data_IF_885957902784
#
_entry.id   IF_885957902784
#
_cell.length_a   1.000
_cell.length_b   1.000
_cell.length_c   1.000
_cell.angle_alpha   90.00
_cell.angle_beta   90.00
_cell.angle_gamma   90.00
#
_symmetry.space_group_name_H-M   'P 1'
#
loop_
_entity.id
_entity.type
_entity.pdbx_description
1 polymer ?
#
# COMPACT_ATOMS: atom_id res chain seq x y z
N UNK A 1 -80.34 -22.57 54.52
CA UNK A 1 -80.11 -23.93 54.97
C UNK A 1 -78.66 -24.18 54.30
N UNK A 2 -77.48 -24.47 54.93
CA UNK A 2 -76.85 -25.71 54.66
C UNK A 2 -76.02 -26.03 53.73
N UNK A 3 -74.57 -25.58 53.92
CA UNK A 3 -73.38 -26.16 53.70
C UNK A 3 -72.80 -26.77 52.40
N UNK A 4 -71.45 -26.45 51.82
CA UNK A 4 -70.45 -26.91 51.51
C UNK A 4 -70.32 -28.82 50.73
N UNK A 5 -70.25 -28.73 49.76
CA UNK A 5 -68.26 -29.28 49.37
C UNK A 5 -68.35 -29.71 47.86
N UNK A 6 -66.69 -29.09 47.64
CA UNK A 6 -65.97 -29.15 46.43
C UNK A 6 -66.38 -29.84 45.25
N UNK A 7 -65.50 -28.88 44.34
CA UNK A 7 -64.69 -29.91 43.39
C UNK A 7 -63.97 -28.99 42.07
N UNK A 8 -62.89 -29.18 42.41
CA UNK A 8 -61.45 -28.41 42.01
C UNK A 8 -61.95 -28.09 40.07
N UNK A 9 -61.31 -27.20 39.52
CA UNK A 9 -61.49 -27.01 37.85
C UNK A 9 -59.60 -26.68 37.61
N UNK A 10 -59.19 -27.16 36.86
CA UNK A 10 -57.90 -26.76 36.38
C UNK A 10 -57.50 -25.74 35.30
N UNK A 11 -56.16 -25.89 35.21
CA UNK A 11 -55.54 -25.05 34.71
C UNK A 11 -55.33 -23.34 34.35
N UNK A 12 -54.21 -22.97 35.08
CA UNK A 12 -53.67 -21.63 35.53
C UNK A 12 -52.31 -21.63 33.78
N UNK A 13 -52.92 -20.29 32.82
CA UNK A 13 -51.84 -19.99 31.97
C UNK A 13 -50.77 -19.28 32.60
N UNK A 14 -49.84 -20.08 32.47
CA UNK A 14 -48.23 -19.33 32.84
C UNK A 14 -47.65 -18.48 31.90
N UNK A 15 -47.45 -16.83 31.69
CA UNK A 15 -46.98 -15.94 31.31
C UNK A 15 -45.51 -16.67 30.67
N UNK A 16 -45.48 -16.88 29.57
CA UNK A 16 -43.73 -16.92 29.10
C UNK A 16 -43.19 -15.52 29.27
N UNK A 17 -42.18 -15.32 30.42
CA UNK A 17 -41.01 -14.37 30.19
C UNK A 17 -40.21 -14.87 29.40
N UNK A 18 -40.14 -13.25 28.62
CA UNK A 18 -39.20 -13.74 27.08
C UNK A 18 -37.94 -12.88 27.63
N UNK A 19 -36.83 -13.98 28.44
CA UNK A 19 -35.92 -13.39 28.18
C UNK A 19 -34.74 -13.52 26.81
N UNK A 20 -34.75 -12.05 26.65
CA UNK A 20 -33.88 -12.09 25.67
C UNK A 20 -32.92 -11.91 25.41
N UNK A 21 -31.72 -13.04 25.74
CA UNK A 21 -30.32 -13.49 25.72
C UNK A 21 -29.82 -12.45 24.97
N UNK A 22 -29.32 -11.15 24.98
CA UNK A 22 -28.54 -10.23 24.10
C UNK A 22 -27.21 -11.14 24.18
N UNK A 23 -27.34 -11.66 23.19
CA UNK A 23 -25.79 -12.33 22.30
C UNK A 23 -25.04 -10.82 21.64
N UNK A 24 -24.10 -10.57 22.39
CA UNK A 24 -23.57 -8.97 22.28
C UNK A 24 -22.91 -9.81 20.91
N UNK A 25 -23.08 -9.20 20.20
CA UNK A 25 -21.95 -8.90 18.36
C UNK A 25 -20.82 -8.73 19.29
N UNK A 26 -19.78 -9.78 18.25
CA UNK A 26 -18.26 -9.06 18.87
C UNK A 26 -18.25 -8.11 18.25
N UNK A 27 -17.78 -6.95 19.11
CA UNK A 27 -16.80 -6.12 18.86
C UNK A 27 -15.96 -6.22 18.12
N UNK A 28 -15.42 -6.61 16.66
CA UNK A 28 -14.10 -6.67 16.31
C UNK A 28 -13.15 -5.16 16.60
N UNK A 29 -12.63 -5.44 17.98
CA UNK A 29 -11.48 -4.84 18.28
C UNK A 29 -10.46 -5.21 17.80
N UNK A 30 -9.94 -4.37 16.44
CA UNK A 30 -8.78 -5.10 16.35
C UNK A 30 -7.15 -4.82 17.22
N UNK A 31 -7.49 -6.65 17.72
CA UNK A 31 -6.85 -7.14 18.79
C UNK A 31 -5.23 -7.32 18.13
N UNK A 32 -4.66 -6.15 18.02
CA UNK A 32 -2.93 -6.06 17.53
C UNK A 32 -2.28 -6.95 18.41
N UNK A 33 -1.64 -8.28 17.95
CA UNK A 33 -0.54 -8.69 18.67
C UNK A 33 0.21 -7.73 18.40
N UNK A 34 0.38 -6.92 19.20
CA UNK A 34 1.72 -5.59 19.55
C UNK A 34 2.53 -6.36 20.08
N UNK A 35 3.60 -6.78 19.51
CA UNK A 35 5.01 -7.75 19.85
C UNK A 35 5.63 -6.61 20.70
N UNK A 36 5.09 -6.06 21.80
CA UNK A 36 5.94 -4.93 22.36
C UNK A 36 7.48 -5.51 23.26
N UNK A 37 7.91 -6.42 22.99
CA UNK A 37 9.06 -6.91 23.41
C UNK A 37 10.02 -6.84 22.36
N UNK A 38 11.39 -6.06 22.21
CA UNK A 38 12.02 -5.87 21.57
C UNK A 38 12.97 -7.73 21.71
N UNK A 39 13.63 -7.39 20.51
CA UNK A 39 14.38 -9.10 20.40
C UNK A 39 15.51 -9.06 21.38
N UNK A 40 15.68 -9.94 21.56
CA UNK A 40 16.98 -10.14 22.62
C UNK A 40 18.14 -9.70 21.63
N UNK A 41 18.25 -10.18 20.73
CA UNK A 41 19.55 -10.34 19.77
C UNK A 41 19.73 -9.12 18.42
N UNK A 42 18.75 -8.51 19.15
CA UNK A 42 19.06 -6.53 18.00
C UNK A 42 19.75 -6.27 18.43
N UNK A 43 20.40 -5.77 17.17
CA UNK A 43 21.78 -4.96 17.12
C UNK A 43 21.64 -3.55 18.32
N UNK A 44 22.92 -3.03 19.27
CA UNK A 44 23.00 -1.93 20.02
C UNK A 44 22.80 -0.90 19.04
N UNK A 45 22.52 0.49 19.96
CA UNK A 45 22.46 1.68 18.83
C UNK A 45 23.78 1.96 18.46
N UNK A 46 24.19 2.85 18.01
CA UNK A 46 25.55 3.43 17.75
C UNK A 46 25.73 4.52 19.24
N UNK A 47 26.46 4.95 18.94
CA UNK A 47 27.12 6.26 20.12
C UNK A 47 26.55 7.55 19.90
N UNK A 48 25.67 7.69 18.84
CA UNK A 48 24.97 8.71 18.38
C UNK A 48 23.29 8.69 18.52
N UNK A 49 23.06 7.01 18.96
CA UNK A 49 21.94 7.10 19.34
C UNK A 49 20.92 6.48 17.88
N UNK A 50 21.65 6.13 16.49
CA UNK A 50 21.27 5.67 15.84
C UNK A 50 21.42 4.22 15.47
N UNK A 51 20.49 3.92 14.74
CA UNK A 51 20.29 2.44 14.39
C UNK A 51 19.96 2.10 12.46
N UNK A 52 20.18 0.96 12.28
CA UNK A 52 20.35 0.18 11.22
C UNK A 52 19.05 -0.47 10.83
N UNK A 53 18.11 -0.18 10.01
CA UNK A 53 16.83 -1.50 9.91
C UNK A 53 17.41 -2.75 9.32
N UNK A 54 18.38 -3.09 9.75
CA UNK A 54 18.86 -4.47 9.35
C UNK A 54 17.43 -5.63 9.67
N UNK A 55 17.65 -6.44 8.46
CA UNK A 55 17.52 -8.10 8.73
C UNK A 55 18.22 -9.36 9.41
N UNK A 56 17.43 -10.04 9.90
CA UNK A 56 18.00 -11.44 9.97
C UNK A 56 19.21 -12.03 8.77
N UNK A 57 18.89 -11.80 7.38
CA UNK A 57 19.00 -11.75 6.22
C UNK A 57 19.96 -10.92 5.38
N UNK A 58 20.34 -9.98 5.86
CA UNK A 58 21.29 -8.71 5.78
C UNK A 58 21.35 -7.71 4.64
N UNK A 59 19.46 -7.60 4.80
CA UNK A 59 19.03 -6.47 3.83
C UNK A 59 18.55 -5.30 5.17
N UNK A 60 19.19 -4.43 4.29
CA UNK A 60 18.70 -3.09 5.41
C UNK A 60 17.40 -2.20 4.65
N UNK A 61 16.56 -1.87 5.67
CA UNK A 61 15.46 -0.98 4.80
C UNK A 61 15.43 0.62 4.35
N UNK A 62 15.55 1.11 3.40
CA UNK A 62 15.88 2.22 2.92
C UNK A 62 14.80 2.91 2.64
N UNK A 63 13.83 2.16 1.68
CA UNK A 63 12.16 2.86 1.30
C UNK A 63 11.37 2.97 2.27
N UNK A 64 10.67 3.75 2.76
CA UNK A 64 9.46 3.93 3.54
C UNK A 64 8.30 4.14 2.85
N UNK A 65 7.67 3.19 3.50
CA UNK A 65 6.21 3.71 2.27
C UNK A 65 5.24 3.96 4.13
N UNK A 66 4.91 5.56 3.53
CA UNK A 66 3.87 5.87 4.46
C UNK A 66 2.50 6.16 3.95
N UNK A 67 1.63 5.70 4.91
CA UNK A 67 0.09 5.21 4.33
C UNK A 67 -0.02 6.77 5.03
N UNK A 68 -0.53 7.60 4.77
CA UNK A 68 -1.26 9.27 5.68
C UNK A 68 -3.02 9.03 5.63
N UNK A 69 -3.66 8.08 5.09
CA UNK A 69 -5.21 7.73 5.04
C UNK A 69 -5.60 6.54 4.88
N UNK A 70 -6.51 5.90 5.22
CA UNK A 70 -7.22 4.88 4.68
C UNK A 70 -8.26 5.21 4.30
N UNK A 71 -8.71 6.47 4.11
CA UNK A 71 -9.85 7.03 3.40
C UNK A 71 -9.23 7.00 1.40
N UNK A 72 -10.71 6.65 0.77
CA UNK A 72 -10.49 6.49 -0.88
C UNK A 72 -11.77 6.83 -1.54
N UNK A 73 -10.98 7.92 -2.87
CA UNK A 73 -12.55 7.86 -3.78
C UNK A 73 -12.91 7.56 -4.94
N UNK A 74 -11.93 5.79 -4.86
CA UNK A 74 -12.13 5.04 -5.41
C UNK A 74 -12.46 4.05 -4.81
N UNK A 75 -13.50 2.42 -5.39
CA UNK A 75 -14.42 1.31 -5.08
C UNK A 75 -13.66 0.14 -6.02
N UNK A 76 -12.10 0.36 -5.89
CA UNK A 76 -11.42 -0.84 -6.89
C UNK A 76 -11.79 -2.13 -6.22
N UNK A 77 -12.42 -2.99 -7.12
CA UNK A 77 -12.92 -4.59 -7.08
C UNK A 77 -11.61 -5.22 -6.23
N UNK A 78 -10.27 -5.46 -6.56
CA UNK A 78 -9.01 -5.78 -6.31
C UNK A 78 -8.86 -5.36 -4.81
N UNK A 79 -9.14 -4.52 -4.55
CA UNK A 79 -8.68 -3.49 -3.22
C UNK A 79 -9.93 -3.50 -2.13
N UNK A 80 -10.72 -3.04 -2.84
CA UNK A 80 -12.39 -2.69 -1.38
C UNK A 80 -13.58 -3.33 -1.93
N UNK A 81 -14.22 -3.15 -0.90
CA UNK A 81 -15.56 -3.68 -1.39
C UNK A 81 -16.67 -2.51 -1.95
N UNK A 82 -17.41 -3.45 -1.93
CA UNK A 82 -19.04 -2.67 -2.67
C UNK A 82 -19.09 -0.84 -2.14
N UNK A 83 -19.78 -1.48 -0.91
CA UNK A 83 -19.73 -0.49 0.15
C UNK A 83 -18.90 0.51 0.44
N UNK A 84 -17.54 0.29 0.22
CA UNK A 84 -16.49 1.14 0.80
C UNK A 84 -16.26 0.10 2.35
N UNK A 85 -15.39 1.24 3.07
CA UNK A 85 -15.02 0.65 4.40
C UNK A 85 -15.58 1.31 5.60
N UNK A 86 -15.85 0.93 6.64
CA UNK A 86 -15.82 1.93 7.88
C UNK A 86 -14.38 2.40 7.92
N UNK A 87 -14.25 3.84 7.90
CA UNK A 87 -12.89 4.36 8.23
C UNK A 87 -12.81 4.45 9.08
N UNK A 88 -10.89 4.42 10.10
CA UNK A 88 -10.99 4.52 10.81
C UNK A 88 -11.35 6.41 11.65
N UNK A 89 -11.42 6.14 13.00
CA UNK A 89 -11.86 7.66 13.84
C UNK A 89 -10.55 7.97 13.54
N UNK A 90 -10.36 9.35 13.36
CA UNK A 90 -9.21 10.31 13.21
C UNK A 90 -8.34 10.58 14.28
N UNK A 91 -9.23 10.20 15.82
CA UNK A 91 -7.91 9.93 16.94
C UNK A 91 -7.38 8.92 16.81
N UNK A 92 -7.57 7.63 16.07
CA UNK A 92 -7.02 6.39 15.70
C UNK A 92 -6.22 6.76 14.15
N UNK A 93 -5.63 7.80 14.40
CA UNK A 93 -4.95 8.36 12.78
C UNK A 93 -3.29 9.03 13.29
N UNK A 94 -2.37 8.88 12.75
CA UNK A 94 -1.76 10.10 12.85
C UNK A 94 -2.23 11.03 12.93
N UNK A 95 -1.32 12.32 13.00
CA UNK A 95 -1.81 13.73 13.08
C UNK A 95 -0.50 13.74 12.37
N UNK A 96 -0.70 15.28 11.91
CA UNK A 96 0.64 15.90 10.96
C UNK A 96 2.13 15.68 11.68
N UNK A 97 2.08 15.78 12.84
CA UNK A 97 3.52 16.57 13.55
C UNK A 97 4.21 15.27 13.81
N UNK A 98 3.22 14.08 14.50
CA UNK A 98 3.29 12.95 14.63
C UNK A 98 3.47 11.62 13.45
N UNK A 99 2.99 12.35 12.29
CA UNK A 99 3.82 11.64 10.97
C UNK A 99 5.70 12.12 10.63
N UNK A 100 5.35 13.52 10.57
CA UNK A 100 6.66 14.02 10.83
C UNK A 100 7.34 14.00 11.59
N UNK A 101 7.25 13.70 12.78
CA UNK A 101 8.38 13.70 13.61
C UNK A 101 8.58 11.55 13.37
N UNK A 102 7.98 10.93 13.23
CA UNK A 102 8.10 9.46 12.96
C UNK A 102 9.13 9.45 11.69
N UNK A 103 9.43 9.99 10.46
CA UNK A 103 9.85 10.41 9.26
C UNK A 103 11.27 10.86 9.45
N UNK A 104 10.78 12.34 10.35
CA UNK A 104 12.33 12.44 10.61
C UNK A 104 13.26 11.65 11.89
N UNK A 105 12.84 10.74 12.46
CA UNK A 105 13.59 9.57 13.00
C UNK A 105 14.13 8.82 12.01
N UNK A 106 12.87 8.64 11.28
CA UNK A 106 13.62 7.23 10.12
C UNK A 106 14.73 8.10 9.44
N UNK A 107 14.64 9.22 8.92
CA UNK A 107 15.94 9.70 7.87
C UNK A 107 17.20 10.10 8.80
N UNK A 108 16.94 10.29 9.59
CA UNK A 108 18.03 11.06 10.28
C UNK A 108 18.63 10.25 11.37
N UNK A 109 18.57 9.01 11.94
CA UNK A 109 18.44 7.90 13.12
C UNK A 109 18.49 6.59 12.45
N UNK A 110 17.64 6.17 11.83
CA UNK A 110 17.63 4.88 10.93
C UNK A 110 17.73 4.79 9.53
N UNK A 111 18.29 5.69 8.89
CA UNK A 111 19.22 5.46 7.45
C UNK A 111 17.72 5.29 6.28
N UNK A 112 17.13 5.78 6.55
CA UNK A 112 15.94 5.86 5.64
C UNK A 112 16.41 6.95 4.62
N UNK A 113 16.59 6.91 2.98
CA UNK A 113 16.39 7.83 2.56
C UNK A 113 15.54 7.65 1.00
N UNK A 114 14.70 6.46 0.60
CA UNK A 114 13.49 7.39 0.18
C UNK A 114 12.27 7.05 0.87
N UNK A 115 10.97 7.73 0.67
CA UNK A 115 10.43 8.16 1.21
C UNK A 115 9.22 7.80 0.04
N UNK A 116 7.66 7.37 0.40
CA UNK A 116 6.85 7.25 -0.62
C UNK A 116 5.68 7.22 0.39
N UNK A 117 4.47 8.15 -0.17
CA UNK A 117 3.38 8.75 0.13
C UNK A 117 2.25 7.56 -0.31
N UNK A 118 1.57 7.09 0.19
CA UNK A 118 0.44 6.52 -0.29
C UNK A 118 -0.71 6.53 0.91
N UNK A 119 -1.49 5.63 1.00
CA UNK A 119 -3.03 5.35 1.74
C UNK A 119 -3.57 4.50 1.02
N UNK A 120 -5.61 4.98 1.68
CA UNK A 120 -5.72 4.82 0.64
C UNK A 120 -5.40 5.98 -0.53
N UNK A 121 -6.05 6.82 -0.41
CA UNK A 121 -5.97 7.71 -1.69
C UNK A 121 -4.96 8.85 -1.64
N UNK A 122 -3.39 9.06 -1.02
CA UNK A 122 -3.41 10.42 0.03
C UNK A 122 -3.25 11.84 -0.59
N UNK A 123 -3.94 11.87 -1.99
CA UNK A 123 -4.63 13.47 -1.76
C UNK A 123 -5.95 13.71 -1.78
N UNK A 124 -6.25 13.16 -0.75
CA UNK A 124 -7.13 13.38 0.20
C UNK A 124 -6.76 14.09 1.61
N UNK A 125 -5.18 13.75 2.05
CA UNK A 125 -5.21 14.77 3.05
C UNK A 125 -4.56 16.45 2.64
N UNK A 126 -5.38 16.84 3.05
CA UNK A 126 -5.17 18.48 3.04
C UNK A 126 -3.75 19.02 3.33
N UNK A 127 -3.38 18.40 4.00
CA UNK A 127 -1.58 19.06 4.62
C UNK A 127 -0.57 18.24 3.93
N UNK A 128 -1.11 17.02 2.79
CA UNK A 128 0.18 16.50 1.90
C UNK A 128 1.39 17.63 1.75
N UNK A 129 1.14 18.78 1.03
CA UNK A 129 2.27 19.38 0.71
C UNK A 129 3.23 20.02 1.78
N UNK A 130 2.07 20.26 3.02
CA UNK A 130 3.28 20.29 4.42
C UNK A 130 4.10 19.34 5.01
N UNK A 131 3.67 18.12 4.76
CA UNK A 131 4.49 16.96 5.29
C UNK A 131 5.85 17.06 4.08
N UNK A 132 5.56 17.39 2.69
CA UNK A 132 6.02 16.93 1.82
C UNK A 132 7.44 18.18 2.21
N UNK A 133 7.12 18.96 2.29
CA UNK A 133 7.72 20.23 2.37
C UNK A 133 8.80 19.76 3.60
N UNK A 134 8.13 19.38 5.19
CA UNK A 134 9.37 19.47 6.56
C UNK A 134 10.04 17.81 5.93
N UNK A 135 9.71 16.99 4.75
CA UNK A 135 10.65 15.64 4.49
C UNK A 135 11.88 16.27 3.83
N UNK A 136 11.21 17.06 2.61
CA UNK A 136 12.55 17.18 1.92
C UNK A 136 13.74 18.61 2.68
N UNK A 137 13.19 18.69 3.55
CA UNK A 137 14.24 19.83 4.60
C UNK A 137 15.21 18.62 5.39
N UNK A 138 15.06 17.02 5.64
CA UNK A 138 16.00 16.66 6.13
C UNK A 138 16.66 15.98 5.24
N UNK A 139 17.96 15.27 5.90
CA UNK A 139 19.06 14.71 5.04
C UNK A 139 19.21 13.79 5.87
N UNK A 140 19.71 12.49 4.68
CA UNK A 140 20.11 11.02 4.80
C UNK A 140 21.28 11.42 5.73
N UNK A 141 21.75 9.84 5.83
CA UNK A 141 22.63 9.38 6.20
C UNK A 141 23.95 9.76 4.92
N UNK A 142 24.03 10.22 3.82
CA UNK A 142 24.36 10.83 2.42
C UNK A 142 24.63 12.35 2.42
N UNK A 143 23.78 12.95 3.28
CA UNK A 143 23.67 13.93 3.09
C UNK A 143 22.91 14.89 2.28
N UNK A 144 22.20 14.10 1.94
CA UNK A 144 21.30 14.44 0.72
C UNK A 144 19.81 14.90 0.92
N UNK A 145 19.22 15.33 0.73
CA UNK A 145 17.38 15.29 0.69
C UNK A 145 16.95 14.02 0.35
N UNK A 146 16.15 13.14 1.52
CA UNK A 146 15.24 12.14 0.95
C UNK A 146 14.71 12.38 -0.34
N UNK A 147 14.61 11.33 -1.41
CA UNK A 147 13.43 10.80 -2.58
C UNK A 147 12.38 11.13 -2.26
N UNK A 148 11.86 11.34 -2.45
CA UNK A 148 9.99 11.85 -2.30
C UNK A 148 9.40 10.83 -3.37
N UNK A 149 8.40 10.43 -3.19
CA UNK A 149 7.53 9.85 -4.43
C UNK A 149 6.20 9.86 -3.81
N UNK A 150 4.94 10.41 -4.53
CA UNK A 150 3.28 9.98 -4.18
C UNK A 150 3.33 8.34 -4.69
N UNK A 151 1.85 7.95 -4.63
CA UNK A 151 1.19 6.64 -5.20
C UNK A 151 -0.12 6.94 -4.82
N UNK A 152 -0.83 7.10 -6.07
CA UNK A 152 -2.65 7.87 -5.95
C UNK A 152 -2.67 7.10 -7.27
N UNK A 153 -4.23 7.48 -7.26
CA UNK A 153 -4.71 7.17 -8.33
C UNK A 153 -5.16 8.15 -9.14
N UNK A 154 -4.47 9.27 -9.25
CA UNK A 154 -4.58 10.42 -10.07
C UNK A 154 -5.32 11.69 -9.58
N UNK A 155 -6.95 11.27 -9.41
CA UNK A 155 -7.95 12.08 -9.23
C UNK A 155 -7.70 13.10 -8.29
N UNK A 156 -7.41 14.45 -8.86
CA UNK A 156 -7.19 16.03 -8.35
C UNK A 156 -5.96 16.09 -8.06
N UNK A 157 -5.20 15.37 -8.92
CA UNK A 157 -3.81 15.31 -8.74
C UNK A 157 -3.39 16.77 -10.03
N UNK A 158 -3.96 17.19 -10.89
CA UNK A 158 -4.05 18.26 -11.82
C UNK A 158 -3.98 19.39 -10.99
N UNK A 159 -4.90 19.62 -10.12
CA UNK A 159 -5.02 21.15 -9.11
C UNK A 159 -3.80 21.27 -8.20
N UNK A 160 -3.31 20.40 -7.72
CA UNK A 160 -2.16 20.19 -6.75
C UNK A 160 -0.79 20.43 -6.87
N UNK A 161 -0.63 19.51 -8.21
CA UNK A 161 0.79 19.00 -8.98
C UNK A 161 2.04 19.88 -8.88
N UNK A 162 1.52 21.28 -9.12
CA UNK A 162 2.66 22.22 -9.14
C UNK A 162 3.12 22.39 -7.58
N UNK A 163 2.03 22.86 -6.57
CA UNK A 163 2.83 23.09 -5.20
C UNK A 163 2.76 21.57 -4.44
N UNK A 164 2.73 20.62 -4.97
CA UNK A 164 3.48 19.45 -4.44
C UNK A 164 4.69 19.68 -4.82
N UNK A 165 4.94 19.59 -6.67
CA UNK A 165 6.37 19.96 -6.94
C UNK A 165 7.67 20.80 -6.28
N UNK A 166 6.70 22.08 -5.69
CA UNK A 166 7.13 23.02 -5.32
C UNK A 166 7.98 22.63 -3.61
N UNK A 167 6.64 21.65 -2.34
CA UNK A 167 7.28 21.30 -1.67
C UNK A 167 8.53 20.46 -2.13
N UNK A 168 8.34 19.83 -2.47
CA UNK A 168 9.89 19.22 -3.08
C UNK A 168 9.29 17.43 -3.38
N UNK A 169 8.35 17.22 -4.24
CA UNK A 169 7.99 15.93 -5.00
C UNK A 169 8.92 15.44 -5.72
N UNK A 170 9.33 14.25 -6.01
CA UNK A 170 10.32 14.15 -7.04
C UNK A 170 9.49 13.38 -7.88
N UNK A 171 8.83 12.40 -8.04
CA UNK A 171 8.17 11.62 -8.41
C UNK A 171 6.73 11.45 -8.63
N UNK A 172 6.07 10.71 -9.29
CA UNK A 172 4.31 9.91 -9.11
C UNK A 172 4.39 8.94 -9.49
N UNK A 173 3.35 7.74 -9.11
CA UNK A 173 3.44 7.08 -9.73
C UNK A 173 1.65 6.52 -9.71
N UNK A 174 1.07 6.53 -10.42
CA UNK A 174 -0.45 6.96 -11.21
C UNK A 174 -1.14 5.39 -11.52
N UNK A 175 -1.99 4.89 -10.30
CA UNK A 175 -2.41 3.60 -11.03
C UNK A 175 -3.55 3.96 -11.92
N UNK A 176 -3.54 3.02 -12.69
CA UNK A 176 -4.19 3.12 -14.16
C UNK A 176 -3.84 1.63 -14.64
N UNK A 177 -5.34 0.81 -14.52
CA UNK A 177 -5.50 -0.35 -14.54
C UNK A 177 -5.97 -0.96 -16.47
N UNK A 178 -6.35 0.38 -17.06
CA UNK A 178 -7.49 0.49 -18.31
C UNK A 178 -7.29 1.39 -18.44
N UNK A 179 -7.02 1.85 -19.99
CA UNK A 179 -7.72 3.01 -21.07
C UNK A 179 -9.17 2.84 -21.26
N UNK A 180 -9.61 1.56 -20.90
CA UNK A 180 -11.48 1.53 -21.81
C UNK A 180 -12.44 2.14 -20.47
N UNK A 181 -13.12 2.97 -21.22
CA UNK A 181 -13.52 3.71 -19.98
C UNK A 181 -14.64 2.63 -19.18
N UNK A 182 -15.62 1.99 -20.09
CA UNK A 182 -16.22 1.14 -19.67
C UNK A 182 -15.52 -0.22 -18.40
N UNK A 183 -14.46 -0.61 -18.63
CA UNK A 183 -13.67 -1.31 -17.77
C UNK A 183 -13.42 -0.42 -17.26
N UNK A 184 -12.57 0.43 -16.63
CA UNK A 184 -12.42 1.41 -15.65
C UNK A 184 -13.43 1.51 -15.13
N UNK A 185 -14.58 2.08 -15.34
CA UNK A 185 -15.71 2.44 -14.24
C UNK A 185 -15.88 1.08 -13.73
N UNK A 186 -16.21 -0.12 -14.27
CA UNK A 186 -16.32 -1.70 -13.39
C UNK A 186 -15.39 -1.88 -12.73
N UNK A 187 -14.30 -1.74 -12.86
CA UNK A 187 -12.94 -1.91 -12.03
C UNK A 187 -13.23 -1.62 -10.58
N UNK A 188 -12.63 0.42 -10.65
CA UNK A 188 -12.98 1.42 -9.77
C UNK A 188 -14.12 1.56 -9.35
N UNK A 189 -15.13 1.24 -10.04
CA UNK A 189 -16.79 1.40 -9.58
C UNK A 189 -17.32 3.09 -9.68
N UNK A 190 -16.45 3.81 -10.46
CA UNK A 190 -16.12 5.37 -10.60
C UNK A 190 -15.99 5.61 -11.99
N UNK A 191 -16.86 6.13 -12.71
CA UNK A 191 -16.81 6.97 -14.13
C UNK A 191 -15.57 8.19 -14.39
N UNK A 192 -14.59 8.22 -14.03
CA UNK A 192 -13.25 8.78 -13.72
C UNK A 192 -12.50 8.94 -14.44
N UNK A 193 -12.13 8.32 -15.23
CA UNK A 193 -10.51 7.82 -16.12
C UNK A 193 -10.26 9.39 -16.80
N UNK A 194 -11.21 10.43 -17.54
CA UNK A 194 -10.35 11.40 -17.98
C UNK A 194 -9.62 12.24 -16.92
N UNK A 195 -10.55 12.12 -15.47
CA UNK A 195 -9.61 12.98 -14.76
C UNK A 195 -7.96 11.80 -14.08
N UNK A 196 -8.07 10.97 -14.72
CA UNK A 196 -6.74 10.13 -14.72
C UNK A 196 -5.71 10.65 -15.92
N UNK A 197 -6.04 10.70 -16.99
CA UNK A 197 -5.28 11.21 -17.93
C UNK A 197 -4.64 12.67 -17.99
N UNK A 198 -5.88 13.55 -17.50
CA UNK A 198 -5.21 14.83 -16.39
C UNK A 198 -4.34 15.25 -15.72
N UNK A 199 -4.22 14.14 -14.60
CA UNK A 199 -3.27 14.20 -13.48
C UNK A 199 -1.77 13.30 -14.72
N UNK A 200 -2.00 12.36 -15.36
CA UNK A 200 -0.75 11.95 -15.83
C UNK A 200 -0.32 13.44 -17.02
N UNK A 201 -1.18 13.62 -17.72
CA UNK A 201 -0.56 15.35 -18.24
C UNK A 201 -0.09 16.45 -17.50
N UNK A 202 -0.64 16.50 -16.46
CA UNK A 202 -0.05 17.65 -15.48
C UNK A 202 0.70 17.06 -14.35
N UNK A 203 1.22 15.66 -14.49
CA UNK A 203 2.40 15.10 -13.71
C UNK A 203 3.78 15.70 -14.52
N UNK A 204 3.55 15.24 -16.10
CA UNK A 204 4.54 15.61 -17.14
C UNK A 204 5.07 16.92 -16.67
N UNK A 205 4.00 17.65 -17.47
CA UNK A 205 4.11 19.22 -17.71
C UNK A 205 4.38 19.78 -16.60
N UNK A 206 4.31 19.53 -15.21
CA UNK A 206 5.33 19.93 -14.06
C UNK A 206 6.46 19.42 -13.91
N UNK A 207 7.19 19.18 -14.96
CA UNK A 207 8.19 17.87 -14.51
C UNK A 207 8.56 17.22 -13.48
N UNK A 208 7.84 16.26 -13.04
CA UNK A 208 7.95 15.25 -12.45
C UNK A 208 8.61 14.27 -13.19
N UNK A 209 9.75 13.42 -12.45
CA UNK A 209 10.16 12.55 -13.45
C UNK A 209 10.88 11.63 -12.65
N UNK A 210 10.78 9.86 -12.71
CA UNK A 210 9.48 9.90 -13.62
C UNK A 210 8.23 9.82 -13.31
N UNK A 211 6.99 10.37 -14.46
CA UNK A 211 6.17 10.00 -14.26
C UNK A 211 5.37 8.34 -14.57
N UNK A 212 5.08 7.77 -13.34
CA UNK A 212 5.04 6.47 -13.68
C UNK A 212 3.78 5.64 -13.63
N UNK A 213 3.32 4.68 -14.21
CA UNK A 213 1.76 4.02 -14.35
C UNK A 213 2.15 3.09 -13.93
N UNK A 214 0.63 2.31 -12.93
CA UNK A 214 1.06 0.75 -12.49
C UNK A 214 -0.46 0.50 -12.90
N UNK A 215 -0.26 -0.56 -13.59
CA UNK A 215 -1.86 -1.68 -13.81
C UNK A 215 -1.40 -3.01 -13.35
N UNK A 216 -1.93 -3.01 -12.08
CA UNK A 216 -2.65 -4.51 -11.90
C UNK A 216 -3.28 -5.60 -13.19
N UNK A 217 -2.65 -6.53 -13.50
CA UNK A 217 -3.30 -7.15 -14.44
C UNK A 217 -4.06 -8.83 -13.64
N UNK A 218 -5.37 -8.14 -14.24
CA UNK A 218 -5.95 -9.27 -13.51
C UNK A 218 -6.78 -10.35 -14.38
N UNK A 219 -7.22 -11.92 -14.29
CA UNK A 219 -7.48 -12.68 -14.88
C UNK A 219 -9.17 -12.32 -15.41
N UNK A 220 -9.57 -13.10 -16.62
CA UNK A 220 -10.87 -12.86 -17.14
C UNK A 220 -11.49 -11.46 -17.63
N UNK A 221 -10.84 -9.97 -16.67
CA UNK A 221 -10.83 -8.49 -16.97
C UNK A 221 -9.81 -7.64 -17.54
N UNK A 222 -8.46 -7.23 -17.66
CA UNK A 222 -7.34 -6.30 -18.52
C UNK A 222 -7.01 -7.05 -19.10
N UNK A 223 -7.03 -8.11 -18.83
CA UNK A 223 -5.40 -8.68 -20.18
C UNK A 223 -5.46 -8.39 -21.40
N UNK A 224 -6.46 -7.88 -22.23
CA UNK A 224 -6.75 -7.21 -23.40
C UNK A 224 -6.19 -5.74 -23.23
N UNK A 225 -5.83 -4.95 -22.06
CA UNK A 225 -5.84 -3.56 -22.06
C UNK A 225 -3.89 -3.71 -21.72
N UNK A 226 -3.42 -5.09 -21.92
CA UNK A 226 -1.83 -5.09 -21.49
C UNK A 226 -0.83 -4.02 -23.06
N UNK A 227 -0.77 -4.55 -24.09
CA UNK A 227 -0.75 -3.93 -25.19
C UNK A 227 -1.35 -2.06 -25.62
N UNK A 228 -2.92 -2.33 -25.41
CA UNK A 228 -3.28 -0.64 -25.37
C UNK A 228 -2.55 0.26 -24.36
N UNK A 229 -2.52 -0.14 -23.09
CA UNK A 229 -1.71 0.64 -22.07
C UNK A 229 -0.54 1.00 -22.29
N UNK A 230 0.49 -0.44 -22.48
CA UNK A 230 2.26 -0.13 -23.15
C UNK A 230 2.08 0.75 -24.16
N UNK A 231 1.39 0.95 -25.54
CA UNK A 231 1.58 1.96 -26.49
C UNK A 231 1.02 2.95 -26.00
N UNK A 232 0.06 3.29 -25.00
CA UNK A 232 -0.57 4.65 -24.62
C UNK A 232 0.55 5.59 -23.63
N UNK A 233 1.04 4.65 -22.86
CA UNK A 233 2.31 5.09 -21.66
C UNK A 233 3.49 5.65 -22.40
N UNK A 234 4.04 4.82 -23.35
CA UNK A 234 4.89 4.81 -24.43
C UNK A 234 5.04 6.21 -25.22
N UNK A 235 3.48 6.56 -25.50
CA UNK A 235 2.92 7.30 -26.17
C UNK A 235 3.29 8.80 -25.40
N UNK A 236 3.04 8.81 -23.99
CA UNK A 236 3.40 9.54 -23.02
C UNK A 236 4.69 10.34 -22.44
N UNK A 237 5.08 9.25 -22.86
CA UNK A 237 6.77 9.27 -22.16
C UNK A 237 6.87 8.68 -20.87
N UNK A 238 5.56 7.98 -20.09
CA UNK A 238 5.55 7.50 -19.26
C UNK A 238 6.27 5.96 -18.79
N UNK A 239 6.37 5.86 -17.56
CA UNK A 239 6.82 4.37 -16.98
C UNK A 239 6.38 3.58 -16.94
N UNK A 240 5.69 2.50 -17.77
CA UNK A 240 4.52 1.48 -17.24
C UNK A 240 5.07 0.68 -16.39
N UNK A 241 4.64 -0.31 -15.18
CA UNK A 241 4.65 -1.16 -14.63
C UNK A 241 3.78 -2.02 -14.39
N UNK A 242 3.46 -3.18 -15.11
CA UNK A 242 2.63 -4.31 -14.85
C UNK A 242 2.52 -4.57 -13.64
N UNK A 243 1.55 -5.38 -12.99
CA UNK A 243 2.10 -6.09 -11.41
C UNK A 243 1.19 -6.89 -11.43
N UNK A 244 1.64 -8.06 -11.00
CA UNK A 244 0.96 -9.67 -10.99
C UNK A 244 -0.82 -9.31 -9.98
N UNK A 245 -1.97 -9.86 -10.33
CA UNK A 245 -2.32 -9.86 -9.30
C UNK A 245 -2.05 -10.57 -7.70
N UNK A 246 -1.95 -10.20 -6.72
CA UNK A 246 -1.60 -10.93 -5.54
C UNK A 246 -3.17 -10.58 -4.92
N UNK A 247 -3.02 -12.19 -3.56
CA UNK A 247 -4.14 -12.07 -3.07
C UNK A 247 -4.05 -11.07 -1.21
N UNK A 248 -4.57 -9.94 -2.37
CA UNK A 248 -4.70 -8.65 -1.10
C UNK A 248 -6.06 -8.10 -0.98
N UNK A 249 -6.46 -9.01 -1.72
CA UNK A 249 -8.79 -8.09 -1.88
C UNK A 249 -9.38 -9.52 -1.10
N UNK A 250 -10.81 -9.56 -1.40
CA UNK A 250 -11.56 -10.34 -0.46
C UNK A 250 -11.18 -11.95 -1.18
N UNK A 251 -10.77 -12.33 0.17
CA UNK A 251 -10.40 -14.08 0.42
C UNK A 251 -10.52 -15.01 -0.83
N UNK A 252 -11.91 -14.97 -1.21
CA UNK A 252 -12.55 -15.91 -2.09
C UNK A 252 -12.18 -15.20 -3.98
N UNK A 253 -11.50 -13.77 -4.12
CA UNK A 253 -11.90 -13.38 -5.57
C UNK A 253 -10.21 -13.86 -6.00
N UNK A 254 -8.83 -14.84 -5.28
CA UNK A 254 -7.88 -14.58 -6.20
C UNK A 254 -7.77 -16.53 -5.88
N UNK A 255 -7.17 -16.52 -7.29
CA UNK A 255 -6.70 -18.21 -7.74
C UNK A 255 -5.59 -18.28 -8.07
N UNK A 256 -4.52 -18.95 -7.67
CA UNK A 256 -2.92 -18.79 -8.30
C UNK A 256 -2.82 -19.20 -9.79
N UNK A 257 -3.53 -20.49 -9.65
CA UNK A 257 -3.52 -20.70 -11.05
C UNK A 257 -4.41 -20.32 -12.20
N UNK A 258 -5.02 -19.03 -11.96
CA UNK A 258 -6.05 -18.65 -13.16
C UNK A 258 -5.20 -17.19 -13.21
N UNK A 259 -4.05 -16.78 -12.74
CA UNK A 259 -3.39 -15.89 -12.75
C UNK A 259 -2.74 -15.56 -14.12
N UNK A 260 -2.75 -13.88 -14.36
CA UNK A 260 -2.02 -13.63 -15.47
C UNK A 260 -0.47 -13.68 -15.27
N UNK A 261 0.75 -14.22 -15.46
CA UNK A 261 1.76 -13.97 -15.44
C UNK A 261 2.66 -12.95 -15.62
N UNK A 262 4.02 -12.85 -14.84
CA UNK A 262 4.96 -12.15 -15.94
C UNK A 262 5.42 -12.75 -17.38
N UNK A 263 5.47 -14.22 -17.46
CA UNK A 263 5.98 -14.59 -19.09
C UNK A 263 4.57 -14.21 -19.71
N UNK A 264 3.33 -14.25 -19.40
CA UNK A 264 2.18 -14.28 -20.47
C UNK A 264 2.15 -12.44 -20.81
N UNK A 265 1.95 -11.57 -19.74
CA UNK A 265 2.46 -10.03 -20.13
C UNK A 265 3.51 -9.58 -20.89
N UNK A 266 5.07 -10.44 -20.64
CA UNK A 266 5.67 -9.62 -21.39
C UNK A 266 5.96 -10.82 -23.00
N UNK A 267 5.27 -12.17 -22.87
CA UNK A 267 4.76 -12.70 -24.42
C UNK A 267 3.79 -11.79 -25.03
N UNK A 268 2.54 -11.27 -24.64
CA UNK A 268 1.26 -10.81 -25.33
C UNK A 268 1.83 -8.53 -25.85
N UNK A 269 2.89 -8.57 -24.69
CA UNK A 269 3.95 -7.29 -25.13
C UNK A 269 4.63 -7.31 -26.65
N UNK A 270 5.74 -8.77 -26.15
CA UNK A 270 6.14 -9.03 -27.71
C UNK A 270 6.01 -9.17 -28.92
N UNK A 271 4.61 -9.37 -28.96
CA UNK A 271 3.52 -9.64 -30.09
C UNK A 271 3.74 -7.94 -31.03
N UNK A 272 3.86 -7.03 -30.32
CA UNK A 272 3.63 -5.60 -30.85
C UNK A 272 4.53 -4.87 -30.42
N UNK A 273 5.70 -5.31 -29.77
CA UNK A 273 6.80 -3.96 -28.75
C UNK A 273 7.67 -4.68 -28.97
N UNK A 274 8.90 -4.00 -28.98
CA UNK A 274 9.85 -4.57 -29.22
C UNK A 274 10.61 -4.42 -27.78
N UNK A 275 11.14 -5.62 -27.22
CA UNK A 275 11.64 -5.58 -25.54
C UNK A 275 12.73 -5.78 -25.78
N UNK A 276 13.93 -5.41 -25.09
CA UNK A 276 15.00 -5.35 -24.90
C UNK A 276 15.11 -5.71 -23.25
N UNK A 277 16.04 -6.39 -22.59
CA UNK A 277 16.36 -6.65 -20.99
C UNK A 277 17.15 -5.23 -20.67
N UNK A 278 16.58 -4.44 -19.72
CA UNK A 278 17.06 -3.42 -19.34
C UNK A 278 18.91 -3.47 -18.65
N UNK A 279 19.84 -2.75 -19.14
CA UNK A 279 20.71 -3.03 -18.73
C UNK A 279 21.47 -3.11 -17.24
N UNK A 280 20.32 -2.01 -16.66
CA UNK A 280 20.73 -1.72 -15.11
C UNK A 280 19.99 -3.22 -14.42
N UNK A 281 21.00 -3.61 -13.22
CA UNK A 281 20.35 -4.54 -12.74
C UNK A 281 18.96 -4.50 -11.76
N UNK A 282 17.83 -4.97 -11.43
CA UNK A 282 17.18 -4.72 -10.88
C UNK A 282 17.33 -4.18 -9.65
N UNK A 283 18.19 -4.82 -9.07
CA UNK A 283 18.25 -4.25 -7.21
C UNK A 283 17.32 -4.66 -6.58
N UNK A 284 16.90 -3.81 -5.50
CA UNK A 284 16.18 -3.33 -4.63
C UNK A 284 14.54 -3.32 -5.22
N UNK A 285 14.35 -2.68 -6.26
CA UNK A 285 13.84 -2.15 -7.26
C UNK A 285 12.57 -3.52 -7.64
N UNK A 286 11.05 -3.40 -7.23
CA UNK A 286 10.21 -4.42 -7.64
C UNK A 286 10.37 -4.68 -8.86
N UNK A 287 10.08 -3.83 -9.91
CA UNK A 287 9.64 -4.08 -11.50
C UNK A 287 11.35 -4.62 -12.03
N UNK A 288 11.42 -5.40 -11.99
CA UNK A 288 12.45 -5.76 -13.72
C UNK A 288 12.05 -4.61 -14.77
N UNK A 289 12.56 -4.27 -15.47
CA UNK A 289 12.74 -3.64 -16.77
C UNK A 289 13.14 -3.71 -17.84
N UNK A 290 12.10 -3.09 -18.74
CA UNK A 290 12.80 -3.71 -20.45
C UNK A 290 12.96 -2.22 -20.91
N UNK A 291 13.74 -2.00 -21.74
CA UNK A 291 13.76 -0.95 -22.64
C UNK A 291 12.79 -1.31 -24.07
N UNK A 292 11.47 -0.47 -23.54
CA UNK A 292 10.91 -0.77 -25.21
C UNK A 292 9.93 0.14 -26.14
N UNK A 293 10.44 -0.14 -27.43
CA UNK A 293 10.32 0.57 -28.45
C UNK A 293 8.94 -0.24 -29.17
N UNK A 294 8.28 0.76 -30.17
CA UNK A 294 6.81 0.88 -30.90
C UNK A 294 6.95 1.91 -31.91
N UNK A 295 6.40 1.42 -32.92
CA UNK A 295 6.26 2.31 -34.36
C UNK A 295 4.38 2.69 -33.39
N UNK A 296 4.09 3.45 -33.94
CA UNK A 296 2.61 4.14 -34.11
C UNK A 296 2.88 5.34 -34.74
N UNK A 297 1.57 5.66 -35.76
CA UNK A 297 1.06 7.03 -36.25
C UNK A 297 2.38 7.61 -37.18
N UNK A 298 2.95 6.64 -37.61
CA UNK A 298 4.74 6.63 -38.36
C UNK A 298 5.79 7.57 -37.28
N UNK A 299 5.56 7.34 -36.38
CA UNK A 299 6.37 7.84 -35.23
C UNK A 299 7.07 6.58 -34.29
N UNK A 300 8.00 6.62 -34.17
CA UNK A 300 8.68 5.62 -33.08
C UNK A 300 8.81 6.23 -31.44
N UNK A 301 8.41 4.83 -30.58
CA UNK A 301 8.25 5.75 -28.96
C UNK A 301 8.97 4.80 -28.60
N UNK A 302 9.42 5.01 -27.67
CA UNK A 302 10.67 4.34 -27.02
C UNK A 302 10.46 5.11 -25.21
N UNK A 303 11.06 3.76 -24.49
CA UNK A 303 11.12 4.04 -22.99
C UNK A 303 11.04 2.96 -22.41
N UNK A 304 10.80 3.09 -20.80
CA UNK A 304 10.94 1.75 -20.13
C UNK A 304 9.51 0.79 -19.52
N UNK A 305 9.46 -0.27 -19.64
CA UNK A 305 8.17 -1.10 -19.36
C UNK A 305 8.69 -1.94 -18.27
N UNK A 306 8.00 -2.22 -17.24
CA UNK A 306 8.49 -2.95 -15.73
C UNK A 306 6.99 -3.88 -16.03
N UNK A 307 7.98 -5.25 -15.25
CA UNK A 307 7.02 -6.04 -14.56
C UNK A 307 7.53 -6.65 -13.00
N UNK A 308 6.55 -6.58 -12.58
CA UNK A 308 6.45 -6.41 -10.97
C UNK A 308 5.68 -8.37 -11.00
N UNK A 309 6.78 -8.99 -11.14
CA UNK A 309 6.50 -10.38 -10.71
C UNK A 309 6.13 -11.03 -9.40
N UNK A 310 5.43 -10.33 -8.66
CA UNK A 310 5.26 -10.27 -7.29
C UNK A 310 5.36 -11.86 -6.56
N UNK A 311 4.40 -12.91 -7.45
CA UNK A 311 3.92 -14.17 -7.38
C UNK A 311 5.54 -15.53 -7.89
N UNK A 312 4.66 -15.12 -9.14
CA UNK A 312 5.81 -15.75 -10.08
C UNK A 312 7.75 -16.03 -9.85
N UNK A 313 8.41 -14.72 -9.17
CA UNK A 313 9.55 -14.23 -9.33
C UNK A 313 9.88 -12.91 -8.29
N UNK A 314 9.66 -14.09 -7.15
CA UNK A 314 9.62 -12.78 -5.52
C UNK A 314 11.08 -12.30 -5.33
N UNK A 315 10.95 -11.18 -5.43
CA UNK A 315 12.31 -10.39 -4.79
C UNK A 315 12.28 -10.10 -3.65
N UNK A 316 12.09 -10.63 -2.33
CA UNK A 316 12.36 -10.19 -0.94
C UNK A 316 13.75 -10.02 -1.02
N UNK A 317 14.31 -11.41 -1.68
CA UNK A 317 15.90 -11.32 -1.19
C UNK A 317 16.66 -9.61 -1.27
N UNK A 318 16.41 -8.85 -2.10
CA UNK A 318 16.60 -7.58 -2.42
C UNK A 318 15.95 -6.47 -1.52
N UNK A 319 14.66 -7.02 -0.99
CA UNK A 319 13.68 -6.03 -0.14
C UNK A 319 14.40 -5.42 0.61
N UNK A 320 14.46 -3.68 0.88
CA UNK A 320 14.75 -2.71 1.73
C UNK A 320 13.14 -1.71 2.12
N UNK A 321 12.63 -2.93 2.26
CA UNK A 321 11.01 -1.91 2.39
C UNK A 321 10.87 -1.85 3.76
N UNK A 322 10.52 -0.78 4.38
CA UNK A 322 9.56 -0.80 5.67
C UNK A 322 8.28 0.51 5.20
N UNK A 323 7.16 -0.16 6.39
CA UNK A 323 6.05 0.49 6.48
C UNK A 323 5.46 0.86 7.59
N UNK A 324 5.02 2.81 7.19
CA UNK A 324 4.02 3.11 8.60
C UNK A 324 2.49 3.44 8.24
N UNK A 325 2.18 2.61 8.92
CA UNK A 325 0.08 2.52 8.64
C UNK A 325 0.03 3.70 9.07
N UNK A 326 -1.55 4.07 8.69
CA UNK A 326 -2.53 5.44 8.80
C UNK A 326 -2.55 5.20 10.42
N UNK A 327 -2.48 4.37 11.28
CA UNK A 327 -2.71 4.02 12.43
C UNK A 327 -1.48 4.21 13.24
N UNK A 328 -0.20 4.17 12.41
CA UNK A 328 1.12 4.35 13.13
C UNK A 328 1.96 3.35 13.80
N UNK A 329 1.11 1.69 13.01
CA UNK A 329 2.09 1.18 13.32
C UNK A 329 2.88 0.69 12.17
N UNK A 330 4.50 0.18 12.67
CA UNK A 330 5.14 0.03 11.55
C UNK A 330 5.55 -1.77 11.65
N UNK A 331 5.75 -1.38 9.92
CA UNK A 331 5.69 -3.24 9.33
C UNK A 331 6.72 -3.48 8.59
N UNK A 332 7.60 -4.45 8.49
CA UNK A 332 8.07 -5.05 7.87
C UNK A 332 7.95 -5.40 6.85
N UNK A 333 7.10 -6.48 6.26
CA UNK A 333 6.60 -6.84 4.58
C UNK A 333 4.83 -6.35 4.97
N UNK A 334 4.67 -6.12 3.38
CA UNK A 334 3.06 -6.19 3.24
C UNK A 334 2.09 -7.11 3.71
N UNK A 335 2.93 -8.30 3.08
CA UNK A 335 2.27 -9.67 4.15
C UNK A 335 2.64 -9.79 5.42
N UNK A 336 3.55 -9.30 6.07
CA UNK A 336 3.29 -9.41 7.56
C UNK A 336 2.37 -9.33 8.36
N UNK A 337 2.41 -10.52 9.45
CA UNK A 337 1.44 -10.51 10.42
C UNK A 337 1.50 -9.63 11.67
N UNK A 338 2.81 -9.70 11.58
CA UNK A 338 3.37 -9.03 12.76
C UNK A 338 3.78 -6.96 12.61
N UNK A 339 3.11 -6.23 13.66
CA UNK A 339 3.15 -4.52 13.64
C UNK A 339 4.01 -4.55 15.40
N UNK A 340 4.11 -3.04 15.45
CA UNK A 340 4.45 -2.62 16.25
C UNK A 340 3.98 -1.00 16.90
N UNK A 341 2.73 -0.59 17.04
CA UNK A 341 2.00 0.76 17.42
C UNK A 341 3.37 1.48 17.76
N UNK A 342 3.85 2.16 17.20
CA UNK A 342 4.55 3.50 17.41
C UNK A 342 4.10 5.05 17.58
N UNK A 343 2.62 5.04 17.23
CA UNK A 343 1.82 5.98 17.91
C UNK A 343 1.25 5.98 19.39
N UNK A 344 1.27 4.85 20.01
CA UNK A 344 0.62 4.71 21.21
C UNK A 344 2.11 4.27 22.13
N UNK A 345 3.11 3.65 21.43
CA UNK A 345 3.85 4.24 22.09
C UNK A 345 4.84 5.81 22.20
N UNK A 346 4.17 6.45 21.31
CA UNK A 346 4.63 8.24 21.31
C UNK A 346 3.60 8.63 22.04
N UNK A 347 2.26 8.07 22.05
CA UNK A 347 1.51 8.65 22.94
C UNK A 347 1.70 8.24 24.39
N UNK A 348 1.94 7.48 24.50
CA UNK A 348 2.35 6.77 26.17
C UNK A 348 3.64 7.87 26.54
N UNK A 349 4.32 8.57 25.85
CA UNK A 349 5.27 9.42 26.38
C UNK A 349 6.64 8.46 26.10
N UNK A 350 6.62 7.54 25.15
CA UNK A 350 7.94 6.73 24.79
C UNK A 350 9.16 8.01 23.90
N UNK A 351 10.44 7.69 24.26
CA UNK A 351 11.66 8.72 23.95
C UNK A 351 11.97 8.00 22.53
N UNK A 352 12.51 8.99 22.19
CA UNK A 352 13.07 8.80 20.30
C UNK A 352 13.80 7.55 20.51
N UNK A 353 14.43 7.15 21.41
CA UNK A 353 15.44 5.83 21.56
C UNK A 353 14.88 4.33 21.81
N UNK A 354 13.41 4.43 22.41
CA UNK A 354 12.65 3.78 22.59
C UNK A 354 12.08 3.57 21.24
N UNK A 355 11.56 4.07 20.33
CA UNK A 355 10.74 4.45 19.57
C UNK A 355 11.68 3.53 17.99
N UNK A 356 12.78 4.11 17.86
CA UNK A 356 13.97 3.56 17.21
C UNK A 356 14.38 2.11 17.18
N UNK A 357 14.10 2.11 18.80
CA UNK A 357 14.43 0.71 18.90
C UNK A 357 13.22 -0.56 18.92
N UNK A 358 12.02 -0.11 18.47
CA UNK A 358 10.79 -0.26 18.27
C UNK A 358 10.75 -0.75 17.18
N UNK A 359 11.00 0.20 16.10
CA UNK A 359 10.94 0.22 14.64
C UNK A 359 12.15 -0.90 14.58
N UNK A 360 13.39 -0.65 14.92
CA UNK A 360 14.43 -1.96 14.24
C UNK A 360 14.29 -3.25 14.97
N UNK A 361 13.65 -3.63 15.81
CA UNK A 361 12.88 -4.60 16.42
C UNK A 361 12.11 -5.14 15.74
N UNK A 362 11.07 -4.04 15.05
CA UNK A 362 10.16 -5.06 13.70
C UNK A 362 10.65 -5.47 12.41
N UNK A 363 11.95 -4.51 11.82
CA UNK A 363 12.38 -4.84 10.75
C UNK A 363 13.58 -5.87 11.01
N UNK A 364 13.85 -6.33 12.25
CA UNK A 364 14.95 -7.78 12.41
C UNK A 364 13.98 -8.96 12.44
N UNK A 365 12.58 -8.87 13.05
CA UNK A 365 11.50 -9.86 12.34
C UNK A 365 11.66 -10.08 11.05
N UNK A 366 11.57 -9.42 10.32
CA UNK A 366 11.45 -9.62 8.93
C UNK A 366 12.05 -10.98 8.39
N UNK A 367 10.98 -11.81 7.51
CA UNK A 367 10.92 -13.14 7.20
C UNK A 367 11.94 -13.16 6.04
N UNK A 368 12.36 -14.34 5.58
CA UNK A 368 13.14 -14.21 4.14
C UNK A 368 11.96 -14.31 3.02
N UNK A 369 10.70 -14.27 2.92
CA UNK A 369 9.86 -13.89 2.03
C UNK A 369 8.97 -14.30 2.90
N UNK A 370 8.02 -13.68 1.69
CA UNK A 370 6.40 -13.64 2.00
C UNK A 370 5.56 -14.70 2.17
N UNK A 371 6.15 -15.92 2.05
CA UNK A 371 5.76 -17.26 1.95
C UNK A 371 4.43 -17.80 1.22
N UNK A 372 4.20 -17.09 0.71
CA UNK A 372 2.73 -17.26 -0.48
C UNK A 372 3.22 -18.71 -1.26
N UNK A 373 4.11 -19.11 -1.55
CA UNK A 373 4.24 -20.37 -1.91
C UNK A 373 3.76 -21.97 -0.87
N UNK A 374 3.71 -21.19 0.81
CA UNK A 374 3.61 -22.03 1.48
C UNK A 374 2.20 -22.52 1.64
N UNK A 375 1.70 -23.69 1.78
CA UNK A 375 0.59 -24.04 2.11
C UNK A 375 -0.44 -23.58 3.05
N UNK A 376 0.36 -22.82 4.16
CA UNK A 376 0.05 -22.24 5.79
C UNK A 376 -0.23 -20.76 5.43
N UNK A 377 -0.05 -20.22 3.64
CA UNK A 377 0.03 -19.09 3.61
C UNK A 377 -1.39 -18.28 4.08
N UNK A 378 -1.73 -17.24 4.96
CA UNK A 378 -2.36 -16.73 5.47
C UNK A 378 -2.50 -15.32 4.58
N UNK A 379 -3.80 -14.54 4.38
CA UNK A 379 -3.73 -13.64 3.88
C UNK A 379 -3.62 -12.49 4.62
N UNK A 380 -3.20 -11.34 4.55
CA UNK A 380 -3.00 -10.51 5.88
C UNK A 380 -4.98 -10.11 5.71
N UNK A 381 -4.69 -9.64 7.37
CA UNK A 381 -6.17 -9.26 7.75
C UNK A 381 -6.51 -7.99 7.50
N UNK A 382 -5.35 -6.74 7.44
CA UNK A 382 -5.60 -5.72 6.79
C UNK A 382 -5.72 -5.19 5.41
N UNK A 383 -6.72 -4.46 4.94
CA UNK A 383 -6.97 -4.28 3.58
C UNK A 383 -5.60 -3.49 3.22
N UNK A 384 -5.17 -3.66 2.13
CA UNK A 384 -4.58 -2.69 0.72
C UNK A 384 -4.05 -1.09 1.21
N UNK A 385 -5.60 -0.47 1.43
CA UNK A 385 -5.80 0.65 1.80
C UNK A 385 -4.86 1.49 2.98
N UNK A 386 -4.72 0.14 4.12
CA UNK A 386 -4.70 0.18 5.27
C UNK A 386 -3.33 0.39 5.40
N UNK A 387 -2.22 -0.25 4.46
CA UNK A 387 -0.82 -0.65 5.41
C UNK A 387 -0.32 -0.08 4.27
N UNK A 388 -0.45 0.97 3.13
CA UNK A 388 0.58 2.11 2.30
C UNK A 388 0.62 0.72 1.45
N UNK A 389 0.10 0.29 0.16
CA UNK A 389 0.15 -0.44 -0.99
C UNK A 389 1.02 -0.04 -2.09
#
# INVERSE_FOLDING_TARGET
MTTQISSLNPHEGQAAENHSVSLGLPQMGLSHASSTSLPKDLPAAKADGSRSLLDKYGRVARDLRVSLTDRCNLRCTYCMPAEGLEWMATEHTLDDDEVIRLITLSVTKLGIRQIRFTGGEPLLRKSLEHIIAETKKLRTDEGLPPSIALTTNGLGLERRVHQLKEAGLDRVNISLDTIDKQRYAQLTRRDRLDGVFKAIDAAIEAGLNPVKINAVVMPGINEDDIVPLAKFALRKGAQLRFIEQMPLGPREQWKRSDMVTADDILRRLSEEISLTPAEEPRGSAPAQLWNAEVSLDKNIYEGNIGVIASVTRPFCGDCDRTRLTTDGAVRNCLFGNSETSLRDLMRAGASDEELLAAWAGEMWRKKPGHGMDDEGFLQPDRPMSAIGG
#
